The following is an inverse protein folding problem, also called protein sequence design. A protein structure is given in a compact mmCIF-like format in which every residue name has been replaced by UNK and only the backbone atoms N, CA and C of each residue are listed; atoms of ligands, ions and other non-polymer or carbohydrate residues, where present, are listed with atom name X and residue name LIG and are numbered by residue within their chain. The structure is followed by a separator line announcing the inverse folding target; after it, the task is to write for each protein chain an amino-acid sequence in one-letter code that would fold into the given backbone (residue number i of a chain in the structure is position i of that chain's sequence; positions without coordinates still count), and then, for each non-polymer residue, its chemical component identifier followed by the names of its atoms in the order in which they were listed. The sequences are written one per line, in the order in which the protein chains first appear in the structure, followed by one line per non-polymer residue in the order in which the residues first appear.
data_IF_395094616181
#
_entry.id   IF_395094616181
#
_cell.length_a   1.000
_cell.length_b   1.000
_cell.length_c   1.000
_cell.angle_alpha   90.00
_cell.angle_beta   90.00
_cell.angle_gamma   90.00
#
_symmetry.space_group_name_H-M   'P 1'
#
loop_
_entity.id
_entity.type
_entity.pdbx_description
1 polymer ?
#
# COMPACT_ATOMS: atom_id res chain seq x y z
N UNK A 1 28.89 62.35 -24.89
CA UNK A 1 29.36 61.64 -23.52
C UNK A 1 29.43 60.07 -23.93
N UNK A 2 30.03 59.21 -24.12
CA UNK A 2 30.32 57.83 -24.12
C UNK A 2 30.57 57.43 -22.83
N UNK A 3 29.90 55.88 -22.71
CA UNK A 3 29.43 55.28 -20.82
C UNK A 3 30.63 54.19 -21.34
N UNK A 4 31.88 54.42 -20.13
CA UNK A 4 33.18 53.46 -20.34
C UNK A 4 32.28 51.66 -20.07
N UNK A 5 32.72 50.53 -20.83
CA UNK A 5 32.41 49.29 -20.44
C UNK A 5 33.61 48.87 -19.07
N UNK A 6 32.97 48.85 -18.04
CA UNK A 6 33.29 47.84 -17.24
C UNK A 6 33.47 46.65 -17.55
N UNK A 7 34.69 45.65 -17.47
CA UNK A 7 34.53 44.15 -17.84
C UNK A 7 34.17 43.18 -16.71
N UNK A 8 33.60 42.36 -16.88
CA UNK A 8 32.59 41.15 -16.01
C UNK A 8 34.44 40.29 -15.09
N UNK A 9 34.39 40.28 -14.33
CA UNK A 9 35.27 39.22 -13.59
C UNK A 9 34.61 38.00 -13.61
N UNK A 10 34.79 37.18 -14.38
CA UNK A 10 35.37 35.47 -14.67
C UNK A 10 35.83 35.11 -13.16
N UNK A 11 34.70 33.94 -12.19
CA UNK A 11 35.26 33.36 -11.00
C UNK A 11 35.05 32.46 -11.95
N UNK A 12 36.59 31.54 -11.53
CA UNK A 12 36.70 30.42 -11.62
C UNK A 12 36.14 28.99 -10.90
N UNK A 13 35.97 27.93 -11.63
CA UNK A 13 35.77 26.21 -10.85
C UNK A 13 36.61 26.55 -9.65
N UNK A 14 36.20 26.86 -8.22
CA UNK A 14 36.97 26.91 -7.26
C UNK A 14 35.65 27.00 -6.11
N UNK A 15 34.76 26.27 -6.52
CA UNK A 15 33.70 25.80 -5.14
C UNK A 15 33.19 24.53 -5.36
N UNK A 16 33.47 23.40 -5.60
CA UNK A 16 32.97 22.73 -5.13
C UNK A 16 32.18 22.22 -3.86
N UNK A 17 31.15 22.85 -3.63
CA UNK A 17 30.19 22.52 -2.38
C UNK A 17 30.16 20.98 -2.50
N UNK A 18 30.91 20.51 -1.42
CA UNK A 18 30.67 19.39 -1.16
C UNK A 18 29.11 18.81 -0.36
N UNK A 19 28.73 18.12 -1.33
CA UNK A 19 27.74 17.64 -0.63
C UNK A 19 27.85 16.84 0.48
N UNK A 20 27.83 17.32 1.42
CA UNK A 20 27.91 16.93 2.99
C UNK A 20 26.62 16.56 3.55
N UNK A 21 26.19 15.23 4.01
CA UNK A 21 25.32 14.47 4.92
C UNK A 21 24.29 14.20 4.38
N UNK A 22 24.14 13.47 3.70
CA UNK A 22 22.15 12.91 3.77
C UNK A 22 21.66 13.65 4.96
N UNK A 23 21.06 14.64 4.48
CA UNK A 23 20.06 15.20 5.36
C UNK A 23 18.78 14.05 5.68
N UNK A 24 18.87 13.09 6.53
CA UNK A 24 18.30 12.57 7.08
C UNK A 24 16.95 13.19 7.71
N UNK A 25 15.60 12.67 6.93
CA UNK A 25 14.61 13.25 7.55
C UNK A 25 14.32 13.05 8.78
N UNK A 26 14.78 13.53 10.27
CA UNK A 26 14.19 13.38 11.32
C UNK A 26 12.84 13.95 11.86
N UNK A 27 11.90 13.37 11.84
CA UNK A 27 11.04 13.20 12.18
C UNK A 27 11.34 14.34 13.85
N UNK A 28 11.09 15.91 13.97
CA UNK A 28 11.84 15.61 15.06
C UNK A 28 10.72 15.66 16.35
N UNK A 29 9.37 15.24 16.00
CA UNK A 29 8.56 14.59 17.17
C UNK A 29 7.92 14.01 16.54
N UNK A 30 7.96 12.37 16.92
CA UNK A 30 7.46 10.88 16.96
C UNK A 30 6.03 11.58 17.45
N UNK A 31 4.63 11.13 16.64
CA UNK A 31 3.47 11.37 17.41
C UNK A 31 3.05 11.26 18.68
N UNK A 32 3.13 12.14 19.57
CA UNK A 32 3.33 12.30 21.07
C UNK A 32 1.37 12.39 21.22
N UNK A 33 0.92 11.19 21.84
CA UNK A 33 -0.48 11.14 22.13
C UNK A 33 -0.51 12.32 23.57
N UNK A 34 -0.89 13.56 23.44
CA UNK A 34 -0.96 14.82 24.20
C UNK A 34 -2.37 14.46 24.76
N UNK A 35 -2.34 13.83 26.03
CA UNK A 35 -3.39 13.58 26.99
C UNK A 35 -3.50 15.20 27.95
N UNK A 36 -2.88 15.93 27.58
CA UNK A 36 -2.94 17.27 28.15
C UNK A 36 -3.48 18.60 26.86
N UNK A 37 -4.05 17.99 25.75
CA UNK A 37 -4.54 18.44 24.64
C UNK A 37 -5.58 19.57 25.39
N UNK A 38 -5.56 20.64 24.78
CA UNK A 38 -7.15 21.61 25.32
C UNK A 38 -8.40 21.07 24.62
N UNK A 39 -7.57 20.33 23.97
CA UNK A 39 -8.97 20.13 22.73
C UNK A 39 -9.29 18.50 23.53
N UNK A 40 -8.72 17.46 24.39
CA UNK A 40 -9.31 16.18 25.13
C UNK A 40 -10.09 16.31 26.37
N UNK A 41 -10.06 17.79 26.99
CA UNK A 41 -10.80 18.14 27.84
C UNK A 41 -11.77 19.22 27.42
N UNK A 42 -11.98 19.55 26.51
CA UNK A 42 -12.96 20.68 26.00
C UNK A 42 -14.43 20.37 26.21
N UNK A 43 -14.85 21.53 27.43
CA UNK A 43 -16.39 21.57 27.57
C UNK A 43 -16.58 22.97 26.97
N UNK A 44 -15.60 23.55 27.08
CA UNK A 44 -16.31 25.40 26.68
C UNK A 44 -14.85 25.46 25.38
N UNK A 45 -15.11 26.75 23.86
CA UNK A 45 -13.58 27.12 23.99
C UNK A 45 -12.70 26.83 23.87
N UNK A 46 -11.85 25.96 22.95
CA UNK A 46 -10.07 25.46 23.45
C UNK A 46 -9.15 26.86 23.36
N UNK A 47 -10.01 27.67 22.45
CA UNK A 47 -8.85 28.73 22.00
C UNK A 47 -9.65 30.04 22.12
N UNK A 48 -9.09 31.01 22.26
CA UNK A 48 -9.70 31.74 22.01
C UNK A 48 -9.85 32.19 21.09
N UNK A 49 -11.05 32.57 20.32
CA UNK A 49 -11.16 32.77 18.55
C UNK A 49 -11.05 34.37 18.03
N UNK A 50 -11.59 35.04 19.71
CA UNK A 50 -11.28 36.44 19.39
C UNK A 50 -9.65 36.89 18.68
N UNK A 51 -8.43 35.93 19.42
CA UNK A 51 -7.12 36.27 19.58
C UNK A 51 -6.64 35.45 18.59
N UNK A 52 -7.22 34.52 17.74
CA UNK A 52 -6.45 32.83 17.68
C UNK A 52 -6.23 33.82 16.13
N UNK A 53 -4.91 32.94 16.05
CA UNK A 53 -3.99 33.47 14.51
C UNK A 53 -2.94 32.47 14.56
N UNK A 54 -2.68 31.62 13.35
CA UNK A 54 -1.83 30.26 13.28
C UNK A 54 -0.75 31.38 13.01
N UNK A 55 0.57 30.71 13.33
CA UNK A 55 1.74 31.33 12.70
C UNK A 55 2.23 31.48 11.36
N UNK A 56 2.53 32.91 11.05
CA UNK A 56 2.85 33.08 9.51
C UNK A 56 3.77 31.89 9.21
N UNK A 57 3.51 31.64 7.23
CA UNK A 57 3.86 30.48 6.51
C UNK A 57 3.89 31.15 5.36
N UNK A 58 4.89 30.59 4.13
CA UNK A 58 4.84 31.50 3.03
C UNK A 58 4.32 29.92 1.71
N UNK A 59 3.84 30.20 0.44
CA UNK A 59 3.30 28.92 0.49
C UNK A 59 4.46 28.17 -0.45
N UNK A 60 5.59 28.43 -0.74
CA UNK A 60 6.86 28.18 -1.25
C UNK A 60 7.37 27.03 -0.21
N UNK A 61 7.34 27.31 0.95
CA UNK A 61 7.94 26.48 2.21
C UNK A 61 7.02 24.67 2.09
N UNK A 62 5.60 25.10 1.98
CA UNK A 62 4.69 23.94 1.86
C UNK A 62 4.70 23.30 1.06
N UNK A 63 4.88 23.67 -0.41
CA UNK A 63 5.53 23.21 -1.43
C UNK A 63 6.65 22.09 -1.84
N UNK A 64 8.01 23.01 -0.97
CA UNK A 64 8.50 22.34 -0.67
C UNK A 64 8.76 21.58 0.59
N UNK A 65 8.00 21.51 1.15
CA UNK A 65 8.03 20.55 2.68
C UNK A 65 7.34 19.07 2.19
N UNK A 66 6.55 19.28 0.77
CA UNK A 66 5.58 18.13 0.51
C UNK A 66 6.48 17.29 -0.55
N UNK A 67 7.27 18.38 -1.89
CA UNK A 67 7.75 17.44 -2.62
C UNK A 67 9.06 16.86 -1.87
N UNK A 68 9.97 17.78 -0.77
CA UNK A 68 11.13 16.73 -0.41
C UNK A 68 10.93 15.95 -0.43
N UNK A 69 9.70 15.45 0.70
CA UNK A 69 9.34 13.93 1.59
C UNK A 69 8.74 13.28 0.60
N UNK A 70 8.11 13.34 -0.78
CA UNK A 70 7.44 12.51 -1.55
C UNK A 70 8.64 12.20 -2.46
N UNK A 71 9.54 13.09 -2.74
CA UNK A 71 10.73 13.12 -3.79
C UNK A 71 11.81 11.56 -2.52
N UNK A 72 12.06 11.96 -1.34
CA UNK A 72 12.51 11.09 -0.65
C UNK A 72 12.31 9.68 -0.19
N UNK A 73 10.85 9.60 -0.55
CA UNK A 73 10.23 8.70 -0.57
C UNK A 73 10.32 7.43 -1.76
N UNK A 74 9.90 8.71 -2.98
CA UNK A 74 10.42 8.01 -4.33
C UNK A 74 12.09 7.50 -4.52
N UNK A 75 13.14 7.90 -4.15
CA UNK A 75 14.24 7.60 -4.38
C UNK A 75 14.56 6.50 -3.00
N UNK A 76 14.10 6.06 -1.96
CA UNK A 76 14.08 4.93 -0.86
C UNK A 76 13.33 3.77 -1.35
N UNK A 77 12.31 4.10 -1.98
CA UNK A 77 11.02 2.79 -2.59
C UNK A 77 11.40 2.47 -3.56
N UNK A 78 11.92 3.29 -4.73
CA UNK A 78 12.14 2.74 -5.92
C UNK A 78 13.22 1.11 -6.16
N UNK A 79 13.67 0.93 -5.19
CA UNK A 79 14.13 -0.48 -4.49
C UNK A 79 13.41 -0.45 -3.46
N UNK A 80 12.50 -1.88 -3.45
CA UNK A 80 11.73 -2.26 -2.25
C UNK A 80 12.19 -3.42 -2.06
N UNK A 81 11.77 -3.70 -0.86
CA UNK A 81 11.69 -5.54 -0.06
C UNK A 81 10.54 -6.31 -0.80
N UNK A 82 9.83 -5.84 0.02
CA UNK A 82 8.26 -5.91 -0.60
C UNK A 82 6.98 -4.82 -1.56
N UNK A 83 6.67 -5.23 -2.23
CA UNK A 83 5.29 -4.40 -2.62
C UNK A 83 3.84 -4.86 -2.40
N UNK A 84 3.40 -4.08 -2.10
CA UNK A 84 1.90 -4.07 -2.42
C UNK A 84 0.89 -4.02 -2.97
N UNK A 85 0.18 -4.12 -3.89
CA UNK A 85 -0.53 -4.05 -4.70
C UNK A 85 -2.06 -4.19 -4.54
N UNK A 86 -2.80 -2.80 -4.18
CA UNK A 86 -4.39 -2.61 -3.52
C UNK A 86 -4.07 -2.77 -1.65
N UNK A 87 -4.55 -1.45 -1.58
CA UNK A 87 -4.63 -1.28 0.24
C UNK A 87 -6.23 -1.25 0.61
N UNK A 88 -6.72 -2.64 0.11
CA UNK A 88 -8.15 -3.16 0.64
C UNK A 88 -7.71 -3.79 2.37
N UNK A 89 -8.77 -4.34 2.37
CA UNK A 89 -8.49 -5.30 4.07
C UNK A 89 -8.03 -6.28 3.59
N UNK A 90 -7.58 -6.86 3.06
CA UNK A 90 -6.43 -7.94 2.55
C UNK A 90 -5.05 -7.29 2.33
N UNK A 91 -4.67 -6.26 1.97
CA UNK A 91 -3.25 -5.90 1.78
C UNK A 91 -2.64 -5.07 2.91
N UNK A 92 -3.69 -4.41 3.56
CA UNK A 92 -3.44 -3.69 4.94
C UNK A 92 -3.20 -4.15 5.55
N UNK A 93 -3.95 -5.57 5.75
CA UNK A 93 -3.34 -6.86 6.80
C UNK A 93 -2.39 -7.10 6.91
N UNK A 94 -1.91 -7.53 5.21
CA UNK A 94 -0.39 -8.05 4.76
C UNK A 94 0.45 -6.65 5.92
N UNK A 95 0.25 -5.96 5.25
CA UNK A 95 1.26 -4.10 5.40
C UNK A 95 1.02 -4.28 7.01
N UNK A 96 0.20 -4.30 8.06
CA UNK A 96 0.32 -4.54 9.17
C UNK A 96 1.08 -5.49 9.95
N UNK A 97 1.17 -6.55 9.50
CA UNK A 97 1.55 -7.75 10.08
C UNK A 97 2.85 -8.05 9.34
N UNK A 98 3.62 -7.31 8.53
CA UNK A 98 5.06 -7.72 8.09
C UNK A 98 5.39 -6.16 8.33
N UNK A 99 5.59 -4.81 8.52
CA UNK A 99 5.65 -4.25 8.98
C UNK A 99 6.02 -3.70 10.17
N UNK A 100 5.50 -5.04 11.33
CA UNK A 100 5.40 -5.72 12.70
C UNK A 100 6.31 -5.93 12.49
N UNK A 101 6.37 -7.46 12.05
CA UNK A 101 7.29 -8.52 12.25
C UNK A 101 9.05 -8.49 11.32
N UNK A 102 8.89 -7.42 10.78
CA UNK A 102 10.08 -7.50 10.01
C UNK A 102 10.50 -5.69 9.56
N UNK A 103 10.22 -4.99 10.89
CA UNK A 103 10.78 -3.30 10.66
C UNK A 103 12.14 -2.82 9.79
N UNK A 104 13.19 -4.12 9.84
CA UNK A 104 13.89 -4.36 8.63
C UNK A 104 13.52 -3.87 7.34
N UNK A 105 12.11 -4.46 6.79
CA UNK A 105 12.20 -4.77 5.54
C UNK A 105 11.48 -3.17 4.89
N UNK A 106 11.91 -2.70 3.59
CA UNK A 106 11.05 -1.58 3.21
C UNK A 106 9.53 -1.98 2.16
N UNK A 107 8.56 -1.73 2.99
CA UNK A 107 7.26 -2.08 2.33
C UNK A 107 6.66 -0.99 1.78
N UNK A 108 6.08 -0.78 0.33
CA UNK A 108 5.72 0.14 -0.30
C UNK A 108 4.22 -0.35 -0.56
N UNK A 109 2.98 0.19 -0.49
CA UNK A 109 1.67 -0.30 -0.68
C UNK A 109 1.51 0.94 -2.06
N UNK A 110 1.13 0.25 -3.40
CA UNK A 110 0.48 0.85 -4.24
C UNK A 110 -1.01 0.75 -4.27
N UNK A 111 -1.54 1.95 -4.23
CA UNK A 111 -3.32 1.81 -4.26
C UNK A 111 -3.56 3.03 -5.38
N UNK A 112 -4.54 2.14 -6.11
CA UNK A 112 -5.12 2.96 -7.34
C UNK A 112 -5.83 4.71 -6.90
N UNK A 113 -6.66 4.14 -5.70
CA UNK A 113 -7.38 4.74 -5.41
C UNK A 113 -7.01 6.39 -4.68
N UNK A 114 -7.28 7.24 -4.45
CA UNK A 114 -7.48 8.63 -3.39
C UNK A 114 -7.39 8.19 -2.35
N UNK A 115 -8.13 7.31 -1.57
CA UNK A 115 -8.68 6.80 -0.52
C UNK A 115 -8.22 5.76 -0.69
N UNK A 116 -7.80 4.88 0.46
CA UNK A 116 -7.43 3.86 0.96
C UNK A 116 -8.24 2.72 1.64
N UNK A 117 -8.53 1.96 1.25
CA UNK A 117 -9.57 0.53 2.48
C UNK A 117 -10.22 0.31 1.48
N UNK A 118 -10.34 0.30 -0.06
CA UNK A 118 -11.14 -0.70 -0.65
C UNK A 118 -12.26 -0.74 -0.57
N UNK A 119 -12.92 -1.83 -0.66
CA UNK A 119 -14.37 -2.03 -0.61
C UNK A 119 -14.31 -2.40 1.12
N UNK A 120 -13.99 -1.96 2.04
CA UNK A 120 -14.15 -2.36 3.40
C UNK A 120 -14.68 -0.62 4.10
N UNK A 121 -15.41 -0.13 3.07
CA UNK A 121 -15.79 1.25 4.70
C UNK A 121 -17.38 0.61 4.81
N UNK A 122 -17.86 0.02 3.74
CA UNK A 122 -19.25 -0.49 4.23
C UNK A 122 -19.37 -2.25 4.04
N UNK A 123 -20.85 -2.54 4.81
CA UNK A 123 -21.17 -4.13 5.02
C UNK A 123 -21.74 -3.98 3.15
N UNK A 124 -22.67 -4.89 3.29
CA UNK A 124 -23.23 -5.09 1.81
C UNK A 124 -24.43 -4.17 1.33
N UNK A 125 -24.76 -4.06 0.11
CA UNK A 125 -25.68 -3.50 0.10
C UNK A 125 -25.99 -1.70 0.68
N UNK A 126 -24.36 -1.14 0.81
CA UNK A 126 -24.51 0.36 1.35
C UNK A 126 -24.94 0.36 3.08
N UNK A 127 -24.94 -1.21 3.83
CA UNK A 127 -25.29 -0.92 5.04
C UNK A 127 -23.65 -0.89 6.06
N UNK A 128 -23.76 -0.76 7.36
CA UNK A 128 -22.51 -0.11 7.88
C UNK A 128 -21.55 -1.74 8.54
N UNK A 129 -22.54 -2.10 8.95
CA UNK A 129 -22.12 -3.36 9.81
C UNK A 129 -20.65 -4.12 9.48
N UNK A 130 -20.16 -4.97 9.98
CA UNK A 130 -18.73 -5.42 9.13
C UNK A 130 -18.65 -6.63 10.17
N UNK A 131 -19.18 -8.21 9.28
CA UNK A 131 -19.35 -9.26 9.90
C UNK A 131 -18.07 -9.51 9.71
N UNK A 132 -17.60 -10.75 10.63
CA UNK A 132 -16.38 -11.46 10.57
C UNK A 132 -16.17 -13.19 11.37
N UNK A 133 -16.92 -13.75 10.55
CA UNK A 133 -16.67 -15.18 10.64
C UNK A 133 -15.44 -15.78 11.46
N UNK A 134 -15.27 -15.72 13.18
CA UNK A 134 -13.97 -16.41 14.21
C UNK A 134 -13.10 -17.84 13.06
N UNK A 135 -12.27 -17.40 13.19
CA UNK A 135 -11.49 -16.86 14.33
C UNK A 135 -10.90 -15.27 13.85
N UNK A 136 -11.40 -14.63 12.93
CA UNK A 136 -10.35 -13.41 12.23
C UNK A 136 -10.80 -12.41 13.39
N UNK A 137 -11.40 -13.06 14.72
CA UNK A 137 -11.82 -11.88 15.87
C UNK A 137 -10.30 -11.71 16.73
N UNK A 138 -9.46 -12.40 16.76
CA UNK A 138 -8.30 -12.59 17.03
C UNK A 138 -7.39 -11.39 16.71
N UNK A 139 -7.83 -11.07 15.45
CA UNK A 139 -6.96 -9.52 14.71
C UNK A 139 -7.71 -8.68 14.60
N UNK A 140 -9.16 -8.40 15.55
CA UNK A 140 -10.26 -7.41 15.45
C UNK A 140 -9.15 -7.18 17.10
N UNK A 141 -9.12 -8.23 17.56
CA UNK A 141 -8.52 -8.08 19.17
C UNK A 141 -7.14 -7.27 19.10
N UNK A 142 -6.54 -7.85 18.05
CA UNK A 142 -4.86 -7.18 17.91
C UNK A 142 -4.96 -5.70 17.47
N UNK A 143 -6.03 -5.56 16.46
CA UNK A 143 -6.14 -4.07 16.49
C UNK A 143 -6.72 -3.24 17.76
N UNK A 144 -7.20 -3.59 18.84
CA UNK A 144 -7.94 -3.29 20.18
C UNK A 144 -9.35 -2.44 19.29
N UNK A 145 -10.06 -2.94 18.51
CA UNK A 145 -11.17 -2.86 18.45
C UNK A 145 -12.68 -3.65 18.73
N UNK A 146 -13.90 -3.07 19.59
CA UNK A 146 -14.73 -3.52 20.33
C UNK A 146 -15.62 -4.18 18.85
N UNK A 147 -16.01 -5.12 19.04
CA UNK A 147 -17.39 -5.71 18.25
C UNK A 147 -18.14 -6.38 19.32
N UNK A 148 -19.35 -6.78 18.76
CA UNK A 148 -20.61 -7.52 19.28
C UNK A 148 -19.93 -9.22 19.12
N UNK A 149 -19.78 -10.17 20.21
CA UNK A 149 -20.33 -11.69 19.85
C UNK A 149 -21.24 -11.87 19.54
N UNK A 150 -21.27 -12.49 18.30
CA UNK A 150 -22.92 -13.45 18.06
C UNK A 150 -22.79 -14.75 17.88
N UNK A 151 -21.41 -15.76 18.77
CA UNK A 151 -20.73 -16.95 19.20
C UNK A 151 -20.20 -17.53 17.71
N UNK A 152 -20.48 -17.82 16.64
CA UNK A 152 -19.92 -18.09 15.77
C UNK A 152 -19.25 -16.92 14.86
N UNK A 153 -19.80 -15.80 14.73
CA UNK A 153 -18.90 -14.52 14.41
C UNK A 153 -19.05 -13.22 15.43
N UNK A 154 -18.46 -12.49 14.55
CA UNK A 154 -18.78 -11.12 15.65
C UNK A 154 -18.74 -9.92 14.58
N UNK A 155 -19.47 -8.95 15.10
CA UNK A 155 -19.75 -7.78 14.36
C UNK A 155 -19.39 -6.32 15.01
N UNK A 156 -18.78 -5.61 13.82
CA UNK A 156 -17.89 -4.78 14.55
C UNK A 156 -19.11 -3.35 13.19
N UNK A 157 -19.07 -2.45 14.28
CA UNK A 157 -20.37 -1.69 14.39
C UNK A 157 -20.40 -1.10 12.95
N UNK A 158 -19.10 -0.91 11.87
CA UNK A 158 -18.99 0.13 11.07
C UNK A 158 -17.44 -0.17 11.01
N UNK A 159 -18.02 -0.87 9.18
CA UNK A 159 -16.68 -1.09 8.81
C UNK A 159 -15.41 -0.28 8.43
N UNK A 160 -15.98 0.68 8.15
CA UNK A 160 -14.93 1.91 8.35
C UNK A 160 -14.13 2.60 9.72
N UNK A 161 -14.88 1.76 10.65
CA UNK A 161 -13.98 1.71 12.25
C UNK A 161 -13.21 0.80 12.05
N UNK A 162 -13.05 -0.26 11.38
CA UNK A 162 -12.45 -1.62 11.25
C UNK A 162 -10.67 -0.87 10.05
N UNK A 163 -11.58 -0.11 9.07
CA UNK A 163 -9.97 -0.11 8.04
C UNK A 163 -9.68 1.06 8.38
N UNK A 164 -9.87 2.30 8.65
CA UNK A 164 -9.56 3.46 9.20
C UNK A 164 -8.12 3.12 10.76
N UNK A 165 -9.00 2.29 10.89
CA UNK A 165 -8.11 1.77 12.37
C UNK A 165 -7.34 0.71 11.72
N UNK A 166 -6.99 -0.31 10.70
CA UNK A 166 -5.95 -0.84 10.27
C UNK A 166 -5.20 0.41 9.64
N UNK A 167 -5.57 1.00 8.68
CA UNK A 167 -4.58 2.01 7.94
C UNK A 167 -4.12 2.70 8.88
N UNK A 168 -4.88 3.32 9.80
CA UNK A 168 -3.67 4.18 10.50
C UNK A 168 -2.45 3.42 11.67
N UNK A 169 -2.58 2.29 12.06
CA UNK A 169 -1.75 1.67 12.46
C UNK A 169 -0.95 0.84 11.77
N UNK A 170 -0.95 0.67 10.54
CA UNK A 170 -0.49 0.32 8.95
C UNK A 170 1.01 1.47 8.95
N UNK A 171 -0.18 2.75 8.80
CA UNK A 171 0.92 3.97 8.40
C UNK A 171 1.88 4.29 9.51
N UNK A 172 1.37 3.96 10.72
CA UNK A 172 2.09 4.55 11.90
C UNK A 172 3.55 4.08 11.75
N UNK A 173 3.74 2.73 11.25
CA UNK A 173 4.58 1.89 11.18
C UNK A 173 6.10 2.37 10.30
N UNK A 174 7.51 2.77 10.90
CA UNK A 174 8.07 3.58 10.22
C UNK A 174 8.64 2.86 8.61
N UNK A 175 8.46 1.76 8.69
CA UNK A 175 8.67 1.33 7.49
C UNK A 175 8.12 1.02 6.56
N UNK A 176 6.56 1.28 6.37
CA UNK A 176 5.54 1.27 5.74
C UNK A 176 5.12 2.66 4.90
N UNK A 177 5.55 2.87 3.73
CA UNK A 177 5.12 3.76 2.43
C UNK A 177 4.03 3.61 1.79
N UNK A 178 2.88 4.34 1.65
CA UNK A 178 1.95 4.31 1.36
C UNK A 178 1.99 5.62 0.03
N UNK A 179 1.98 4.77 -1.20
CA UNK A 179 1.22 5.60 -2.78
C UNK A 179 0.20 5.39 -2.97
N UNK A 180 -0.62 6.31 -2.21
CA UNK A 180 -1.96 6.27 -3.11
C UNK A 180 -2.22 7.07 -4.56
N UNK A 181 -3.06 7.07 -4.97
CA UNK A 181 -3.33 7.46 -6.38
C UNK A 181 -2.61 7.48 -7.18
N UNK A 182 -1.85 6.55 -7.18
CA UNK A 182 -0.71 5.52 -8.24
C UNK A 182 -1.48 3.83 -8.37
N UNK A 183 -1.80 3.99 -9.89
CA UNK A 183 -2.18 2.38 -10.28
C UNK A 183 -0.33 1.58 -10.91
N UNK A 184 -0.80 0.10 -10.86
CA UNK A 184 0.27 -0.97 -11.46
C UNK A 184 -0.73 -0.90 -12.48
N UNK A 185 0.45 -0.88 -13.68
CA UNK A 185 0.15 -0.75 -14.87
C UNK A 185 0.66 -2.16 -15.82
N UNK A 186 1.55 -2.27 -14.77
CA UNK A 186 2.45 -3.69 -15.52
C UNK A 186 3.15 -4.25 -14.37
N UNK A 187 4.22 -5.48 -14.75
CA UNK A 187 4.56 -6.15 -13.74
C UNK A 187 6.32 -6.33 -14.43
N UNK A 188 7.37 -6.15 -13.60
CA UNK A 188 8.57 -6.30 -14.16
C UNK A 188 8.82 -7.73 -13.83
N UNK A 189 9.31 -7.87 -14.99
CA UNK A 189 9.59 -9.43 -15.12
C UNK A 189 11.18 -10.19 -15.01
N UNK A 190 12.03 -10.62 -14.76
CA UNK A 190 13.34 -11.29 -14.90
C UNK A 190 13.20 -12.91 -15.38
N UNK A 191 14.09 -13.35 -16.06
CA UNK A 191 14.71 -14.90 -16.51
C UNK A 191 15.63 -14.93 -15.21
N UNK A 192 14.95 -16.33 -14.52
CA UNK A 192 16.34 -16.65 -13.20
C UNK A 192 17.20 -18.08 -13.90
N UNK A 193 18.40 -17.91 -13.35
CA UNK A 193 18.88 -19.01 -13.91
C UNK A 193 18.86 -20.22 -14.21
N UNK A 194 17.74 -20.62 -13.54
CA UNK A 194 17.34 -21.87 -13.97
C UNK A 194 16.61 -22.19 -15.47
N UNK A 195 16.19 -20.69 -15.78
CA UNK A 195 15.23 -20.69 -17.19
C UNK A 195 13.79 -19.92 -16.56
N UNK A 196 13.22 -19.89 -15.82
CA UNK A 196 12.09 -19.57 -15.10
C UNK A 196 12.31 -18.15 -15.03
N UNK A 197 10.66 -17.32 -15.75
CA UNK A 197 10.09 -16.47 -15.40
C UNK A 197 9.72 -16.18 -13.99
N UNK A 198 10.10 -14.77 -13.55
CA UNK A 198 9.67 -14.26 -12.50
C UNK A 198 9.17 -12.97 -11.81
N UNK A 199 8.32 -12.53 -11.20
CA UNK A 199 8.14 -11.53 -11.09
C UNK A 199 9.12 -10.77 -10.50
N UNK A 200 9.60 -9.42 -10.89
CA UNK A 200 10.94 -8.65 -9.76
C UNK A 200 10.10 -7.11 -9.52
N UNK A 201 9.12 -6.76 -9.55
CA UNK A 201 8.80 -5.32 -9.18
C UNK A 201 7.67 -5.07 -10.04
N UNK A 202 7.20 -3.93 -10.40
CA UNK A 202 5.87 -3.16 -10.70
C UNK A 202 6.34 -1.88 -11.36
N UNK A 203 5.22 -2.04 -12.63
CA UNK A 203 5.12 -0.74 -13.47
C UNK A 203 4.23 0.31 -13.25
N UNK A 204 4.57 1.42 -12.43
CA UNK A 204 3.30 2.23 -11.85
C UNK A 204 3.29 3.96 -12.22
N UNK A 205 1.99 4.36 -12.12
CA UNK A 205 1.71 5.95 -12.92
C UNK A 205 1.14 6.42 -12.15
N UNK A 206 0.71 7.47 -11.84
CA UNK A 206 -0.62 7.85 -11.56
C UNK A 206 -1.91 7.55 -12.23
N UNK A 207 -2.57 7.29 -11.21
CA UNK A 207 -4.34 6.46 -11.70
C UNK A 207 -4.78 7.31 -13.08
N UNK A 208 -5.24 8.31 -12.86
CA UNK A 208 -5.51 9.45 -13.84
C UNK A 208 -4.59 9.35 -15.19
N UNK A 209 -3.50 9.07 -15.30
CA UNK A 209 -2.61 8.35 -16.54
C UNK A 209 -3.35 7.59 -16.66
N UNK A 210 -3.15 6.47 -16.09
CA UNK A 210 -3.58 5.01 -16.10
C UNK A 210 -5.15 5.07 -17.05
N UNK A 211 -5.82 5.80 -16.43
CA UNK A 211 -7.03 6.27 -17.18
C UNK A 211 -7.29 6.88 -18.41
N UNK A 212 -6.40 7.35 -18.82
CA UNK A 212 -6.27 8.54 -20.06
C UNK A 212 -5.27 8.43 -20.93
N UNK A 213 -4.51 7.00 -20.89
CA UNK A 213 -3.73 6.54 -21.84
C UNK A 213 -4.15 7.11 -23.67
N UNK A 214 -5.93 7.19 -24.00
CA UNK A 214 -6.22 7.42 -25.01
C UNK A 214 -6.31 9.18 -25.12
N UNK A 215 -6.25 9.87 -24.44
CA UNK A 215 -6.82 11.05 -24.32
C UNK A 215 -5.99 11.95 -24.44
N UNK A 216 -4.38 11.67 -24.62
CA UNK A 216 -3.62 12.67 -24.19
C UNK A 216 -2.34 11.78 -25.42
N UNK A 217 -1.20 12.29 -25.57
CA UNK A 217 0.55 12.00 -25.87
C UNK A 217 0.72 10.77 -25.11
N UNK A 218 1.58 9.71 -25.40
CA UNK A 218 1.72 8.69 -24.33
C UNK A 218 2.99 9.61 -23.12
N UNK A 219 2.31 8.85 -22.22
CA UNK A 219 2.77 8.98 -20.85
C UNK A 219 3.33 7.73 -20.46
N UNK A 220 5.08 8.09 -20.54
CA UNK A 220 5.45 6.68 -20.11
C UNK A 220 5.03 6.40 -18.46
N UNK A 221 5.70 5.40 -17.56
CA UNK A 221 5.17 4.86 -16.65
C UNK A 221 6.63 5.10 -15.87
N UNK A 222 6.68 4.77 -14.42
CA UNK A 222 7.98 4.88 -13.88
C UNK A 222 7.72 3.26 -13.06
N UNK A 223 8.57 2.81 -12.41
CA UNK A 223 9.27 1.76 -11.82
C UNK A 223 9.90 1.77 -10.50
N UNK A 224 9.72 0.35 -9.81
CA UNK A 224 9.95 0.02 -8.08
C UNK A 224 10.08 -1.36 -8.26
N UNK A 225 11.44 -1.38 -8.46
CA UNK A 225 12.13 -2.67 -8.03
C UNK A 225 11.60 -3.30 -6.74
N UNK A 226 11.09 -4.69 -6.61
CA UNK A 226 10.54 -5.49 -5.84
C UNK A 226 11.75 -7.17 -5.59
N UNK A 227 11.73 -7.33 -3.97
CA UNK A 227 11.89 -8.76 -4.04
C UNK A 227 10.73 -9.71 -4.00
N UNK A 228 9.67 -9.30 -3.18
CA UNK A 228 8.23 -10.17 -3.60
C UNK A 228 7.35 -8.85 -3.17
N UNK A 229 5.76 -9.02 -4.30
CA UNK A 229 4.80 -8.51 -4.72
C UNK A 229 3.54 -9.56 -4.15
N UNK A 230 2.99 -8.47 -3.11
CA UNK A 230 1.61 -9.26 -2.89
C UNK A 230 0.66 -8.81 -3.47
N UNK A 231 -0.12 -9.34 -4.24
CA UNK A 231 -1.25 -8.72 -4.61
C UNK A 231 -2.44 -9.10 -4.14
N UNK A 232 -3.41 -7.67 -4.21
CA UNK A 232 -4.99 -7.71 -3.06
C UNK A 232 -5.45 -7.16 -3.74
N UNK A 233 -5.66 -6.74 -5.11
CA UNK A 233 -6.65 -5.73 -6.12
C UNK A 233 -8.28 -5.87 -6.02
N UNK A 234 -8.97 -6.90 -5.45
CA UNK A 234 -9.82 -7.39 -5.35
C UNK A 234 -10.00 -8.45 -6.64
N UNK A 235 -11.72 -8.53 -6.85
CA UNK A 235 -12.11 -9.53 -8.07
C UNK A 235 -12.07 -8.69 -9.19
N UNK A 236 -12.79 -9.38 -10.34
CA UNK A 236 -12.66 -8.50 -11.38
C UNK A 236 -13.08 -7.41 -11.45
N UNK A 237 -13.22 -6.09 -12.33
CA UNK A 237 -13.19 -4.90 -12.33
C UNK A 237 -12.38 -4.19 -13.66
N UNK A 238 -12.73 -2.70 -13.57
CA UNK A 238 -11.80 -2.15 -14.34
C UNK A 238 -10.22 -2.67 -13.77
N UNK A 239 -10.16 -2.18 -12.46
CA UNK A 239 -8.45 -1.98 -11.76
C UNK A 239 -8.33 -3.45 -11.37
N UNK A 240 -9.57 -4.09 -10.81
CA UNK A 240 -9.45 -5.34 -10.33
C UNK A 240 -8.81 -6.80 -10.36
N UNK A 241 -8.34 -7.47 -9.69
CA UNK A 241 -7.65 -8.56 -10.59
C UNK A 241 -6.35 -8.67 -10.99
N UNK A 242 -5.49 -7.30 -11.11
CA UNK A 242 -4.97 -6.93 -12.02
C UNK A 242 -3.42 -8.14 -12.28
N UNK A 243 -2.93 -8.04 -11.05
CA UNK A 243 -1.39 -9.06 -11.54
C UNK A 243 -2.05 -10.56 -11.84
N UNK A 244 -3.26 -11.20 -12.02
CA UNK A 244 -3.78 -12.32 -12.34
C UNK A 244 -3.86 -12.33 -13.23
N UNK A 245 -4.81 -11.33 -14.03
CA UNK A 245 -5.16 -11.03 -15.42
C UNK A 245 -3.85 -10.61 -15.88
N UNK A 246 -2.91 -10.03 -15.59
CA UNK A 246 -1.38 -9.50 -16.45
C UNK A 246 -0.99 -10.53 -17.21
N UNK A 247 -0.74 -11.50 -15.69
CA UNK A 247 0.09 -13.10 -16.01
C UNK A 247 -0.82 -13.83 -16.83
N UNK A 248 -2.07 -14.14 -16.82
CA UNK A 248 -2.78 -14.79 -17.77
C UNK A 248 -3.06 -14.27 -19.32
N UNK A 249 -2.77 -12.77 -19.30
CA UNK A 249 -2.58 -12.19 -20.93
C UNK A 249 -1.47 -12.75 -21.23
N UNK A 250 -0.28 -13.00 -20.75
CA UNK A 250 1.16 -13.28 -20.89
C UNK A 250 1.21 -14.42 -20.99
N UNK A 251 0.24 -15.19 -21.03
CA UNK A 251 0.17 -16.92 -20.98
C UNK A 251 0.75 -17.74 -19.80
N UNK A 252 1.31 -16.85 -18.77
CA UNK A 252 2.45 -17.16 -17.84
C UNK A 252 1.41 -18.24 -16.49
N UNK A 253 0.83 -17.22 -16.40
CA UNK A 253 -0.46 -18.60 -15.39
C UNK A 253 -1.97 -18.45 -16.33
N UNK A 254 -2.67 -19.48 -15.72
CA UNK A 254 -3.69 -19.57 -16.30
C UNK A 254 -4.90 -18.93 -14.99
N UNK A 255 -5.62 -17.95 -15.73
CA UNK A 255 -6.75 -17.34 -14.71
C UNK A 255 -8.32 -18.25 -14.73
N UNK A 256 -8.96 -18.85 -13.37
CA UNK A 256 -9.77 -19.46 -13.61
C UNK A 256 -11.45 -19.11 -13.14
N UNK A 257 -11.50 -17.29 -13.15
CA UNK A 257 -12.49 -16.50 -12.43
C UNK A 257 -13.45 -16.94 -11.74
N UNK A 258 -13.25 -15.75 -10.81
CA UNK A 258 -14.43 -16.18 -9.46
C UNK A 258 -15.52 -16.83 -9.69
N UNK A 259 -15.93 -18.09 -8.50
CA UNK A 259 -17.13 -18.51 -8.62
C UNK A 259 -18.24 -17.99 -7.91
N UNK A 260 -19.22 -18.41 -8.06
CA UNK A 260 -20.52 -18.29 -7.56
C UNK A 260 -20.30 -18.01 -5.92
N UNK A 261 -21.43 -17.29 -5.32
CA UNK A 261 -21.25 -16.92 -3.48
C UNK A 261 -21.67 -18.20 -2.85
N UNK A 262 -20.61 -18.52 -1.99
CA UNK A 262 -21.28 -20.11 -0.92
C UNK A 262 -20.15 -19.34 -0.25
N UNK A 263 -20.32 -18.92 1.22
CA UNK A 263 -19.62 -18.26 2.35
C UNK A 263 -18.85 -19.48 2.89
N UNK A 264 -19.32 -20.37 3.43
CA UNK A 264 -18.63 -21.48 3.72
C UNK A 264 -17.44 -21.81 3.17
N UNK A 265 -17.51 -21.94 1.93
CA UNK A 265 -16.45 -22.41 0.78
C UNK A 265 -15.54 -21.57 0.66
N UNK A 266 -15.65 -20.37 0.46
CA UNK A 266 -14.98 -19.27 -0.02
C UNK A 266 -14.52 -18.98 0.67
N UNK A 267 -14.32 -18.38 2.03
CA UNK A 267 -13.97 -17.65 3.26
C UNK A 267 -12.47 -19.04 3.83
N UNK A 268 -12.77 -20.37 4.17
CA UNK A 268 -11.61 -21.05 4.12
C UNK A 268 -10.81 -21.39 2.93
N UNK A 269 -11.51 -21.26 1.62
CA UNK A 269 -10.52 -21.68 0.46
C UNK A 269 -9.67 -20.37 0.11
N UNK A 270 -10.08 -19.19 0.15
CA UNK A 270 -9.32 -18.47 0.02
C UNK A 270 -8.20 -17.77 1.20
N UNK A 271 -8.46 -18.31 2.21
CA UNK A 271 -7.43 -18.53 3.36
C UNK A 271 -5.92 -19.15 3.24
N UNK A 272 -6.44 -20.20 3.12
CA UNK A 272 -6.25 -21.41 2.96
C UNK A 272 -5.18 -21.46 1.61
N UNK A 273 -5.81 -21.11 0.58
CA UNK A 273 -5.19 -20.99 -0.53
C UNK A 273 -4.37 -19.85 -1.17
N UNK A 274 -3.73 -18.73 0.17
CA UNK A 274 -3.15 -17.87 -0.25
C UNK A 274 -1.66 -18.24 -0.31
N UNK A 275 -0.97 -17.46 -1.31
CA UNK A 275 0.54 -18.11 -1.73
C UNK A 275 0.91 -17.36 -2.73
N UNK A 276 2.90 -17.94 -2.94
CA UNK A 276 3.03 -17.24 -4.42
C UNK A 276 2.40 -18.45 -5.00
N UNK A 277 1.73 -17.51 -6.20
CA UNK A 277 1.31 -18.60 -7.16
C UNK A 277 2.03 -17.74 -8.78
N UNK A 278 2.79 -17.42 -8.71
CA UNK A 278 3.63 -16.87 -9.72
C UNK A 278 5.44 -16.72 -9.11
N UNK A 279 6.01 -17.43 -9.90
CA UNK A 279 7.51 -17.00 -8.97
C UNK A 279 7.57 -15.62 -8.56
N UNK A 280 8.08 -14.86 -7.21
CA UNK A 280 7.71 -13.53 -7.06
C UNK A 280 6.50 -12.74 -6.60
N UNK A 281 5.79 -14.06 -6.91
CA UNK A 281 4.19 -12.84 -6.46
C UNK A 281 3.14 -13.91 -5.71
N UNK A 282 3.26 -12.78 -4.22
CA UNK A 282 2.09 -13.68 -3.68
C UNK A 282 0.44 -12.92 -3.67
N UNK A 283 -0.29 -14.21 -4.41
CA UNK A 283 -1.80 -13.40 -4.34
C UNK A 283 -2.43 -13.68 -3.13
N UNK A 284 -3.67 -12.80 -2.76
CA UNK A 284 -4.64 -12.74 -1.49
C UNK A 284 -5.56 -11.97 -1.89
N UNK A 285 -6.46 -11.90 -0.52
CA UNK A 285 -7.74 -11.74 -0.80
C UNK A 285 -8.56 -11.95 -2.17
N UNK A 286 -9.54 -11.58 -2.51
CA UNK A 286 -10.45 -11.47 -3.39
C UNK A 286 -9.40 -11.67 -4.95
N UNK A 287 -8.68 -11.46 -4.98
CA UNK A 287 -8.03 -11.93 -6.58
C UNK A 287 -7.47 -13.22 -6.38
N UNK A 288 -7.11 -13.84 -5.62
CA UNK A 288 -7.05 -15.32 -5.72
C UNK A 288 -8.21 -15.75 -6.27
N UNK A 289 -9.42 -15.48 -5.94
CA UNK A 289 -10.54 -16.16 -6.25
C UNK A 289 -10.60 -16.15 -7.73
N UNK A 290 -10.11 -15.14 -8.80
CA UNK A 290 -10.52 -15.12 -10.22
C UNK A 290 -8.63 -15.67 -10.61
N UNK A 291 -8.01 -16.57 -9.53
CA UNK A 291 -6.90 -17.26 -10.22
C UNK A 291 -6.99 -18.88 -9.80
N UNK A 292 -7.82 -18.79 -8.89
CA UNK A 292 -8.50 -20.15 -8.63
C UNK A 292 -9.63 -20.82 -8.95
N UNK A 293 -10.50 -19.95 -8.85
CA UNK A 293 -12.03 -20.48 -9.35
C UNK A 293 -12.76 -20.82 -7.83
N UNK A 294 -12.08 -19.88 -6.61
CA UNK A 294 -12.72 -20.17 -5.55
C UNK A 294 -14.11 -19.14 -5.41
N UNK A 295 -15.37 -19.73 -4.83
CA UNK A 295 -16.42 -19.00 -4.44
C UNK A 295 -16.02 -17.67 -3.70
N UNK A 296 -17.10 -16.97 -3.83
CA UNK A 296 -17.07 -15.16 -3.36
C UNK A 296 -17.55 -15.30 -2.00
N UNK A 297 -17.76 -14.72 -0.78
CA UNK A 297 -17.87 -14.59 0.15
C UNK A 297 -19.22 -13.76 0.36
N UNK A 298 -19.35 -12.98 -0.42
CA UNK A 298 -20.06 -11.34 -0.23
C UNK A 298 -19.87 -10.21 0.92
N UNK A 299 -20.42 -10.07 1.56
CA UNK A 299 -20.88 -9.36 2.89
C UNK A 299 -19.94 -9.98 4.43
N UNK A 300 -18.92 -10.94 4.09
CA UNK A 300 -18.34 -11.28 5.30
C UNK A 300 -16.99 -10.95 5.23
N UNK A 301 -16.14 -10.88 6.01
CA UNK A 301 -14.43 -9.93 6.06
C UNK A 301 -13.58 -10.94 7.06
N UNK A 302 -13.88 -11.91 7.28
CA UNK A 302 -12.74 -12.57 8.00
C UNK A 302 -11.57 -13.32 6.96
N UNK A 303 -12.24 -13.55 6.34
CA UNK A 303 -11.07 -14.19 5.00
C UNK A 303 -10.21 -13.36 4.53
N UNK A 304 -10.55 -11.90 3.81
CA UNK A 304 -9.79 -10.91 3.21
C UNK A 304 -8.95 -10.86 4.56
N UNK A 305 -9.06 -10.57 6.51
CA UNK A 305 -8.18 -10.37 7.09
C UNK A 305 -7.33 -11.62 7.32
N UNK A 306 -8.13 -12.87 7.23
CA UNK A 306 -6.67 -14.05 7.41
C UNK A 306 -5.87 -14.19 6.35
N UNK A 307 -6.46 -14.02 4.98
CA UNK A 307 -5.54 -14.24 3.86
C UNK A 307 -4.56 -13.10 3.75
N UNK A 308 -4.63 -11.70 4.39
CA UNK A 308 -3.71 -11.03 4.54
C UNK A 308 -2.43 -11.43 5.41
N UNK A 309 -3.19 -11.51 6.50
CA UNK A 309 -2.19 -12.29 7.62
C UNK A 309 -1.16 -13.38 6.66
N UNK A 310 -2.30 -14.58 5.99
CA UNK A 310 -1.67 -15.56 5.42
C UNK A 310 -0.39 -14.90 4.00
N UNK A 311 -0.99 -14.05 3.64
CA UNK A 311 0.31 -13.17 2.70
C UNK A 311 1.42 -13.12 3.00
N UNK A 312 1.76 -12.35 4.09
CA UNK A 312 2.88 -12.31 4.56
C UNK A 312 3.26 -13.20 5.51
N UNK A 313 2.96 -14.10 5.88
CA UNK A 313 3.67 -15.28 6.07
C UNK A 313 4.50 -15.96 4.59
N UNK A 314 3.63 -15.45 3.70
CA UNK A 314 3.91 -16.38 2.42
C UNK A 314 4.99 -15.90 1.99
N UNK A 315 5.12 -14.58 2.53
CA UNK A 315 5.84 -13.44 1.76
C UNK A 315 7.22 -13.51 2.37
N UNK A 316 6.94 -13.81 3.76
CA UNK A 316 8.46 -14.08 4.47
C UNK A 316 9.08 -15.21 4.10
N UNK A 317 8.36 -16.69 3.88
CA UNK A 317 8.89 -17.45 3.76
C UNK A 317 9.49 -17.43 2.43
N UNK A 318 9.06 -16.64 0.82
CA UNK A 318 10.25 -17.08 -0.24
C UNK A 318 10.67 -16.24 0.23
N UNK A 319 10.94 -14.81 0.52
CA UNK A 319 11.78 -13.87 0.81
C UNK A 319 12.98 -13.62 0.53
N UNK A 320 13.94 -15.10 1.09
CA UNK A 320 15.57 -14.84 0.99
C UNK A 320 15.82 -15.23 -0.74
N UNK A 321 14.70 -16.38 -1.00
CA UNK A 321 14.95 -17.47 -2.37
C UNK A 321 14.70 -16.07 -3.35
N UNK A 322 13.71 -14.90 -3.48
CA UNK A 322 13.59 -14.04 -3.99
C UNK A 322 14.73 -13.03 -3.93
N UNK A 323 14.96 -12.64 -2.74
CA UNK A 323 16.00 -11.73 -2.65
C UNK A 323 18.00 -11.91 -3.56
N UNK A 324 17.97 -13.31 -3.35
CA UNK A 324 18.79 -13.56 -3.98
C UNK A 324 19.17 -14.02 -5.36
N UNK A 325 17.84 -14.59 -5.63
CA UNK A 325 17.52 -14.63 -7.53
C UNK A 325 17.31 -13.17 -7.60
N UNK A 326 17.41 -12.22 -7.16
CA UNK A 326 17.23 -10.62 -7.57
C UNK A 326 18.79 -10.11 -7.69
N UNK A 327 19.13 -10.48 -6.81
CA UNK A 327 20.94 -10.11 -6.42
C UNK A 327 21.41 -10.52 -7.82
N UNK A 328 21.06 -11.89 -8.34
CA UNK A 328 21.39 -12.68 -9.39
C UNK A 328 21.13 -12.51 -10.87
N UNK A 329 20.33 -11.42 -10.72
CA UNK A 329 19.56 -10.90 -12.03
C UNK A 329 19.54 -9.41 -12.73
N UNK A 330 21.19 -9.38 -12.22
CA UNK A 330 21.60 -7.61 -12.09
C UNK A 330 23.38 -7.99 -12.06
#
# INVERSE_FOLDING_TARGET
MAVEYLPRRFVGPADCIALSEQATLSLKQRNVFNADSPVSKAVSAVYDWDTFKFAPIRESMVSRAMTRRYFADLEKYAESDIVIVGAGSAGLSAAYVLGKARPDLKIAIIEANVAVGGGCFLGGQLFSAMVLRKPADSFIRELGLEYEDEGDYIVVKHAALFITTLCSKALALPNVKLFNATCVEDLITRTTDSGETRVAGVVTNWTLVSMHHDDQSCMDPNTINAKVIISCTGHDGPMGAFCVKRLAELGLLKRNHMGCLDMNRAEDSIVKNTREVFPGLVCAGMELSECDSHNRMGPTFGAMVLSGVKAAEEALKVYELRKKQDLESY
#
